data_IF_780592754132
#
_entry.id   IF_780592754132
#
_cell.length_a   1.000
_cell.length_b   1.000
_cell.length_c   1.000
_cell.angle_alpha   90.00
_cell.angle_beta   90.00
_cell.angle_gamma   90.00
#
_symmetry.space_group_name_H-M   'P 1'
#
loop_
_entity.id
_entity.type
_entity.pdbx_description
1 polymer ?
#
# COMPACT_ATOMS: atom_id res chain seq x y z
N UNK A 1 0.80 -40.03 -15.51
CA UNK A 1 -0.80 -40.58 -15.02
C UNK A 1 -1.60 -39.65 -14.76
N UNK A 2 -3.05 -39.19 -15.57
CA UNK A 2 -4.47 -38.77 -16.16
C UNK A 2 -4.98 -38.11 -14.66
N UNK A 3 -5.83 -37.61 -15.07
CA UNK A 3 -6.75 -37.24 -14.24
C UNK A 3 -6.69 -36.03 -12.82
N UNK A 4 -7.68 -35.23 -12.90
CA UNK A 4 -8.71 -34.51 -13.19
C UNK A 4 -8.40 -32.84 -12.83
N UNK A 5 -8.96 -31.70 -13.87
CA UNK A 5 -9.47 -30.25 -13.56
C UNK A 5 -10.74 -30.48 -13.35
N UNK A 6 -11.35 -29.61 -12.33
CA UNK A 6 -12.12 -28.60 -12.45
C UNK A 6 -12.07 -27.01 -12.35
N UNK A 7 -12.59 -26.58 -13.54
CA UNK A 7 -12.77 -25.40 -13.78
C UNK A 7 -14.06 -24.40 -13.28
N UNK A 8 -14.11 -23.44 -12.43
CA UNK A 8 -15.46 -22.85 -12.55
C UNK A 8 -14.90 -21.52 -13.34
N UNK A 9 -15.62 -20.93 -14.11
CA UNK A 9 -15.46 -19.82 -15.29
C UNK A 9 -16.33 -18.70 -15.04
N UNK A 10 -15.78 -17.57 -15.31
CA UNK A 10 -16.45 -16.40 -15.42
C UNK A 10 -16.86 -15.32 -14.35
N UNK A 11 -15.83 -14.54 -14.07
CA UNK A 11 -15.33 -13.16 -14.82
C UNK A 11 -15.62 -11.60 -14.10
N UNK A 12 -14.88 -10.80 -14.40
CA UNK A 12 -14.27 -9.91 -15.49
C UNK A 12 -12.82 -9.34 -15.04
N UNK A 13 -12.10 -8.95 -16.27
CA UNK A 13 -11.46 -8.17 -16.40
C UNK A 13 -11.03 -7.43 -16.71
N UNK A 14 -9.36 -7.13 -15.58
CA UNK A 14 -8.66 -6.10 -16.49
C UNK A 14 -6.98 -6.81 -16.82
N UNK A 15 -6.69 -6.49 -17.72
CA UNK A 15 -5.01 -7.11 -18.50
C UNK A 15 -4.14 -6.01 -18.08
N UNK A 16 -2.74 -6.50 -17.63
CA UNK A 16 -1.96 -5.72 -18.45
C UNK A 16 -0.29 -7.40 -18.07
N UNK A 17 -0.10 -7.54 -19.34
CA UNK A 17 1.08 -8.32 -19.40
C UNK A 17 2.00 -7.79 -20.33
N UNK A 18 3.19 -7.30 -19.37
CA UNK A 18 4.34 -6.84 -19.64
C UNK A 18 5.49 -7.61 -19.52
N UNK A 19 5.97 -8.50 -20.35
CA UNK A 19 7.66 -9.22 -20.16
C UNK A 19 8.32 -7.28 -20.19
N UNK A 20 9.54 -7.53 -19.32
CA UNK A 20 10.90 -7.10 -20.22
C UNK A 20 11.86 -7.58 -19.09
N UNK A 21 13.01 -7.76 -19.35
CA UNK A 21 14.58 -7.58 -19.49
C UNK A 21 15.06 -6.46 -18.88
N UNK A 22 16.08 -6.65 -17.99
CA UNK A 22 17.05 -5.89 -18.10
C UNK A 22 18.13 -5.14 -16.84
N UNK A 23 18.54 -5.94 -16.65
CA UNK A 23 19.70 -4.92 -15.22
C UNK A 23 20.42 -3.50 -16.34
N UNK A 24 20.84 -2.28 -15.84
CA UNK A 24 20.85 -2.35 -14.46
C UNK A 24 21.15 -0.83 -14.32
N UNK A 25 21.45 0.18 -13.21
CA UNK A 25 22.09 1.32 -12.31
C UNK A 25 21.70 1.87 -11.22
N UNK A 26 22.53 2.44 -10.47
CA UNK A 26 22.43 2.84 -9.08
C UNK A 26 21.74 4.10 -9.08
N UNK A 27 21.47 4.72 -8.21
CA UNK A 27 21.62 5.56 -6.55
C UNK A 27 21.02 5.99 -6.14
N UNK A 28 21.02 5.94 -4.55
CA UNK A 28 20.51 7.07 -3.72
C UNK A 28 21.30 6.29 -1.99
N UNK A 29 22.00 6.29 -1.62
CA UNK A 29 22.41 6.84 -0.60
C UNK A 29 21.48 7.02 0.31
N UNK A 30 21.73 6.06 1.55
CA UNK A 30 21.53 6.83 2.75
C UNK A 30 23.21 6.80 3.72
N UNK A 31 23.19 7.40 4.38
CA UNK A 31 24.36 7.51 4.53
C UNK A 31 24.33 6.64 6.28
N UNK A 32 24.69 5.77 7.19
CA UNK A 32 24.50 5.37 8.39
C UNK A 32 25.74 4.78 8.56
N UNK A 33 26.73 6.21 9.51
CA UNK A 33 28.02 5.51 10.76
C UNK A 33 28.31 4.30 10.37
N UNK A 34 29.86 4.06 9.56
CA UNK A 34 30.52 3.08 10.17
C UNK A 34 30.94 3.46 11.91
N UNK A 35 30.60 2.40 12.87
CA UNK A 35 31.34 2.07 14.01
C UNK A 35 32.22 1.01 13.66
N UNK A 36 33.72 0.85 13.44
CA UNK A 36 33.96 0.22 12.95
C UNK A 36 34.94 0.26 14.66
N UNK A 37 34.40 -0.90 15.15
CA UNK A 37 35.27 -1.28 16.60
C UNK A 37 35.86 -2.80 16.31
N UNK A 38 37.68 -2.55 16.42
CA UNK A 38 38.64 -3.42 15.70
C UNK A 38 38.42 -4.75 16.44
N UNK A 39 38.00 -5.77 15.85
CA UNK A 39 38.31 -7.25 15.62
C UNK A 39 40.10 -7.43 15.29
N UNK A 40 40.52 -7.57 16.21
CA UNK A 40 41.89 -8.38 16.49
C UNK A 40 42.21 -8.94 15.36
N UNK A 41 42.46 -8.93 14.05
CA UNK A 41 42.69 -9.41 13.13
C UNK A 41 44.34 -9.57 12.92
N UNK A 42 44.55 -10.63 13.73
CA UNK A 42 45.30 -11.85 13.42
C UNK A 42 45.79 -11.25 12.02
N UNK A 43 46.73 -10.97 11.06
CA UNK A 43 47.33 -10.94 10.02
C UNK A 43 48.41 -12.08 10.07
N UNK A 44 47.30 -13.38 9.40
CA UNK A 44 48.14 -14.19 8.79
C UNK A 44 48.78 -14.03 7.59
N UNK A 45 49.74 -13.86 7.68
CA UNK A 45 50.40 -13.39 6.40
C UNK A 45 50.94 -15.21 5.77
N UNK A 46 50.41 -15.79 5.07
CA UNK A 46 50.81 -17.12 4.63
C UNK A 46 49.60 -17.83 3.79
N UNK A 47 48.61 -16.76 3.04
CA UNK A 47 47.76 -17.50 2.23
C UNK A 47 48.43 -18.22 0.85
N UNK A 48 48.27 -19.47 0.70
CA UNK A 48 49.53 -19.98 -0.29
C UNK A 48 48.65 -19.53 -1.79
N UNK A 49 49.18 -18.80 -2.27
CA UNK A 49 48.51 -18.42 -3.72
C UNK A 49 48.52 -18.95 -5.04
N UNK A 50 48.37 -20.33 -4.93
CA UNK A 50 48.60 -20.79 -6.05
C UNK A 50 47.80 -22.31 -5.92
N UNK A 51 47.04 -22.87 -6.76
CA UNK A 51 47.03 -24.58 -6.95
C UNK A 51 45.43 -24.48 -6.72
N UNK A 52 45.05 -24.23 -7.54
CA UNK A 52 43.16 -24.89 -8.27
C UNK A 52 42.49 -26.32 -7.91
N UNK A 53 43.63 -26.95 -7.56
CA UNK A 53 42.60 -28.49 -7.30
C UNK A 53 44.00 -29.15 -5.83
N UNK A 54 43.33 -28.33 -5.16
CA UNK A 54 43.72 -29.32 -3.66
C UNK A 54 42.83 -30.11 -3.48
N UNK A 55 43.75 -31.77 -3.51
CA UNK A 55 42.71 -33.29 -3.23
C UNK A 55 42.19 -33.04 -2.32
N UNK A 56 41.23 -33.57 -1.59
CA UNK A 56 40.13 -33.65 -0.19
C UNK A 56 41.12 -33.80 0.90
N UNK A 57 42.20 -34.65 0.95
CA UNK A 57 43.29 -34.78 1.63
C UNK A 57 43.75 -34.14 2.31
N UNK A 58 44.62 -33.06 1.19
CA UNK A 58 45.47 -32.34 1.49
C UNK A 58 44.35 -31.30 2.10
N UNK A 59 43.30 -31.01 1.60
CA UNK A 59 42.22 -29.57 2.30
C UNK A 59 42.00 -30.24 3.34
N UNK A 60 41.65 -31.29 4.08
CA UNK A 60 41.63 -31.33 5.43
C UNK A 60 43.09 -31.56 6.04
N UNK A 61 43.83 -31.50 5.74
CA UNK A 61 45.19 -31.48 6.12
C UNK A 61 45.27 -29.85 6.57
N UNK A 62 45.22 -29.03 5.62
CA UNK A 62 45.15 -28.14 6.25
C UNK A 62 43.89 -27.15 6.85
N UNK A 63 42.64 -27.59 6.33
CA UNK A 63 42.06 -27.57 7.76
C UNK A 63 42.20 -28.06 9.20
N UNK A 64 43.02 -29.24 9.01
CA UNK A 64 43.70 -29.22 10.72
C UNK A 64 44.91 -28.31 10.85
N UNK A 65 45.43 -28.19 10.19
CA UNK A 65 46.54 -27.05 10.50
C UNK A 65 46.36 -25.58 10.53
N UNK A 66 44.97 -25.00 10.18
CA UNK A 66 43.86 -24.11 10.55
C UNK A 66 44.46 -22.95 9.27
N UNK A 67 44.79 -23.20 8.01
CA UNK A 67 45.24 -22.41 7.44
C UNK A 67 44.28 -22.29 6.22
N UNK A 68 43.71 -20.74 6.36
CA UNK A 68 42.36 -20.99 5.34
C UNK A 68 42.77 -20.97 3.45
N UNK A 69 41.57 -21.72 2.92
CA UNK A 69 41.37 -21.72 1.78
C UNK A 69 40.48 -20.32 1.17
N UNK A 70 41.12 -19.87 -0.15
CA UNK A 70 41.21 -19.00 -0.59
C UNK A 70 39.61 -18.45 -0.73
N UNK A 71 38.49 -19.20 -0.48
CA UNK A 71 37.21 -18.46 -0.60
C UNK A 71 36.79 -18.60 0.83
N UNK A 72 37.46 -18.49 1.77
CA UNK A 72 37.09 -18.53 3.50
C UNK A 72 37.86 -17.37 4.02
N UNK A 73 37.19 -16.09 4.83
CA UNK A 73 37.85 -15.46 5.31
C UNK A 73 38.23 -15.45 6.35
N UNK A 74 38.27 -16.61 7.35
CA UNK A 74 38.97 -16.63 8.13
C UNK A 74 39.34 -18.74 8.52
N UNK A 75 40.11 -18.79 8.25
CA UNK A 75 40.62 -20.86 8.74
C UNK A 75 39.03 -20.92 9.52
N UNK A 76 38.55 -22.71 8.93
CA UNK A 76 37.64 -23.14 9.57
C UNK A 76 37.60 -23.09 10.82
N UNK A 77 36.54 -22.35 11.41
CA UNK A 77 36.64 -22.55 12.57
C UNK A 77 36.21 -23.69 13.29
N UNK A 78 36.94 -23.98 14.45
CA UNK A 78 36.56 -25.12 14.82
C UNK A 78 34.75 -24.51 16.09
N UNK A 79 33.24 -25.43 15.98
CA UNK A 79 32.29 -25.23 16.14
C UNK A 79 32.81 -24.92 17.90
N UNK A 80 34.07 -25.34 18.33
CA UNK A 80 34.48 -24.76 19.14
C UNK A 80 34.94 -23.77 20.17
N UNK A 81 35.39 -23.02 19.05
CA UNK A 81 36.18 -21.86 19.45
C UNK A 81 35.71 -20.35 19.59
N UNK A 82 34.34 -20.14 19.27
CA UNK A 82 33.28 -19.62 19.12
C UNK A 82 32.38 -19.88 20.49
N UNK A 83 32.43 -21.31 20.90
CA UNK A 83 31.31 -20.99 22.35
C UNK A 83 31.53 -20.04 23.04
N UNK A 84 30.45 -19.23 23.32
CA UNK A 84 30.41 -18.35 24.95
C UNK A 84 31.02 -17.20 24.12
N UNK A 85 31.15 -16.93 22.98
CA UNK A 85 30.99 -15.39 22.31
C UNK A 85 29.73 -14.64 22.67
N UNK A 86 29.71 -13.61 23.12
CA UNK A 86 28.61 -13.01 22.45
C UNK A 86 28.65 -11.98 21.52
N UNK A 87 28.01 -12.19 20.27
CA UNK A 87 27.94 -11.18 19.34
C UNK A 87 26.55 -9.95 19.78
N UNK A 88 27.42 -8.90 19.85
CA UNK A 88 25.90 -8.37 19.93
C UNK A 88 25.39 -7.42 18.78
N UNK A 89 24.08 -7.97 18.11
CA UNK A 89 23.50 -8.05 17.02
C UNK A 89 23.73 -6.23 17.11
N UNK A 90 23.53 -5.83 15.46
CA UNK A 90 23.26 -4.39 15.34
C UNK A 90 22.42 -3.56 16.10
N UNK A 91 22.34 -2.76 17.53
CA UNK A 91 21.86 -2.20 18.03
C UNK A 91 20.59 -2.27 17.55
N UNK A 92 19.35 -2.64 17.66
CA UNK A 92 17.55 -2.31 17.58
C UNK A 92 17.61 -0.53 17.82
N UNK A 93 17.00 0.26 16.86
CA UNK A 93 17.05 1.69 16.67
C UNK A 93 15.92 1.55 18.22
N UNK A 94 17.14 2.10 18.83
CA UNK A 94 17.01 2.55 20.38
C UNK A 94 15.69 3.47 20.59
N UNK A 95 14.70 2.56 21.07
CA UNK A 95 13.31 3.11 21.48
C UNK A 95 13.84 4.78 21.80
N UNK A 96 12.73 6.30 21.61
CA UNK A 96 12.69 7.22 21.84
C UNK A 96 12.92 7.07 23.17
N UNK A 97 13.67 8.30 23.55
CA UNK A 97 13.90 8.14 25.29
C UNK A 97 12.26 8.44 26.44
N UNK A 98 11.79 8.73 25.65
CA UNK A 98 10.69 9.40 26.23
C UNK A 98 9.19 8.17 25.53
N UNK A 99 9.63 7.28 25.26
CA UNK A 99 8.50 6.19 25.03
C UNK A 99 8.14 5.27 26.55
N UNK A 100 7.39 5.93 26.86
CA UNK A 100 6.42 5.01 27.72
C UNK A 100 5.25 3.90 27.33
N UNK A 101 6.11 2.70 27.39
CA UNK A 101 5.19 1.71 26.88
C UNK A 101 3.89 1.49 28.22
N UNK A 102 3.21 0.71 27.72
CA UNK A 102 1.75 0.69 28.60
C UNK A 102 1.96 0.86 30.16
N UNK A 103 1.10 1.17 30.80
CA UNK A 103 1.21 1.69 32.47
C UNK A 103 1.77 0.21 33.12
N UNK A 104 1.25 -0.79 32.94
CA UNK A 104 1.09 -2.23 33.69
C UNK A 104 2.56 -2.94 32.74
N UNK A 105 3.79 -2.35 32.81
CA UNK A 105 4.77 -3.24 31.97
C UNK A 105 6.30 -2.51 32.37
N UNK A 106 6.59 -3.28 33.53
CA UNK A 106 8.07 -2.49 34.10
C UNK A 106 9.26 -3.31 33.17
N UNK A 107 9.44 -2.12 32.47
CA UNK A 107 10.72 -2.32 31.73
C UNK A 107 12.02 -2.69 32.97
N UNK A 108 12.28 -2.35 34.11
CA UNK A 108 13.39 -2.15 34.66
C UNK A 108 13.49 -3.43 35.34
N UNK A 109 12.44 -4.07 35.82
CA UNK A 109 12.30 -5.23 36.78
C UNK A 109 12.72 -6.50 35.38
N UNK A 110 12.13 -6.11 34.15
CA UNK A 110 11.58 -6.99 33.35
C UNK A 110 12.36 -6.87 32.12
N UNK A 111 13.68 -6.24 31.45
CA UNK A 111 13.99 -6.34 30.40
C UNK A 111 14.00 -7.19 29.19
N UNK A 112 14.02 -7.12 28.07
CA UNK A 112 13.26 -7.79 26.92
C UNK A 112 14.54 -8.87 27.08
N UNK A 113 14.25 -10.75 27.04
CA UNK A 113 15.27 -10.98 26.88
C UNK A 113 15.74 -11.12 25.58
N UNK A 114 17.43 -11.13 25.63
CA UNK A 114 18.10 -11.08 25.06
C UNK A 114 18.87 -12.74 24.55
N UNK A 115 18.71 -12.91 23.10
CA UNK A 115 18.97 -14.11 22.43
C UNK A 115 20.08 -14.55 22.47
N UNK A 116 20.83 -15.25 23.19
CA UNK A 116 22.87 -15.97 22.43
C UNK A 116 22.33 -16.76 21.53
N UNK A 117 23.56 -16.20 20.60
CA UNK A 117 23.75 -16.12 19.17
C UNK A 117 24.58 -17.41 19.13
N UNK A 118 25.44 -17.95 20.17
CA UNK A 118 26.07 -19.18 20.26
C UNK A 118 25.56 -19.61 21.39
N UNK A 119 26.04 -21.13 21.36
CA UNK A 119 25.77 -22.46 22.49
C UNK A 119 26.51 -21.99 24.00
N UNK A 120 26.31 -22.10 25.08
CA UNK A 120 26.93 -22.31 26.23
C UNK A 120 28.32 -22.74 26.21
N UNK A 121 29.36 -22.30 26.70
CA UNK A 121 30.62 -22.66 26.36
C UNK A 121 30.57 -24.60 26.51
N UNK A 122 30.78 -25.35 26.05
CA UNK A 122 31.13 -26.73 26.27
C UNK A 122 32.63 -27.34 26.41
N UNK A 123 33.18 -27.56 27.30
CA UNK A 123 34.60 -28.74 27.24
C UNK A 123 34.06 -30.20 26.69
N UNK A 124 35.35 -31.27 27.27
CA UNK A 124 35.50 -32.33 25.89
C UNK A 124 34.06 -32.54 25.31
N UNK A 125 33.75 -31.50 23.99
CA UNK A 125 32.66 -31.85 23.43
C UNK A 125 31.05 -32.03 24.06
N UNK A 126 30.93 -32.57 25.35
CA UNK A 126 29.96 -32.82 25.91
C UNK A 126 29.63 -32.11 27.08
N UNK A 127 30.31 -31.79 27.82
CA UNK A 127 30.72 -31.12 29.27
C UNK A 127 29.94 -29.71 29.40
N UNK A 128 28.93 -29.31 29.71
CA UNK A 128 28.94 -27.78 30.16
C UNK A 128 30.21 -27.24 31.07
N UNK A 129 30.58 -26.34 30.73
CA UNK A 129 31.79 -24.90 31.50
C UNK A 129 31.37 -24.83 32.60
N UNK A 130 29.72 -24.49 32.97
CA UNK A 130 29.16 -24.86 34.73
C UNK A 130 29.71 -25.70 35.35
N UNK A 131 29.50 -27.10 34.89
CA UNK A 131 29.42 -28.74 36.06
C UNK A 131 31.41 -27.96 35.83
N UNK A 132 32.17 -27.93 34.64
CA UNK A 132 33.45 -27.64 35.23
C UNK A 132 33.72 -26.93 36.29
N UNK A 133 33.64 -25.84 36.16
CA UNK A 133 33.40 -24.59 36.76
C UNK A 133 32.84 -25.00 38.28
N UNK A 134 31.99 -25.56 38.53
CA UNK A 134 31.90 -25.95 39.86
C UNK A 134 32.87 -26.74 40.54
N UNK A 135 33.71 -27.64 39.82
CA UNK A 135 34.30 -28.30 40.24
C UNK A 135 35.98 -27.68 40.64
N UNK A 136 35.95 -26.72 39.86
CA UNK A 136 37.36 -26.22 39.71
C UNK A 136 37.43 -24.95 41.33
N UNK A 137 36.04 -24.92 41.87
CA UNK A 137 35.93 -24.19 43.28
C UNK A 137 36.52 -25.45 44.39
N UNK A 138 36.42 -26.73 43.98
CA UNK A 138 36.87 -27.34 45.30
C UNK A 138 38.48 -28.22 44.74
N UNK A 139 38.62 -29.12 43.93
CA UNK A 139 39.36 -29.17 43.10
C UNK A 139 40.23 -28.99 42.08
N UNK A 140 40.53 -27.76 41.78
CA UNK A 140 41.26 -26.71 40.75
C UNK A 140 40.92 -26.95 39.72
N UNK A 141 41.57 -26.86 38.35
CA UNK A 141 41.52 -26.44 37.00
C UNK A 141 41.81 -28.28 36.78
N UNK A 142 42.65 -28.83 36.96
CA UNK A 142 42.60 -30.47 36.86
C UNK A 142 41.99 -31.29 37.61
N UNK A 143 41.03 -30.82 37.99
CA UNK A 143 40.39 -31.87 39.28
C UNK A 143 39.17 -32.78 38.42
N UNK A 144 38.29 -31.76 37.24
CA UNK A 144 37.15 -32.24 36.74
C UNK A 144 38.00 -33.53 35.56
N UNK A 145 39.25 -33.09 34.98
CA UNK A 145 39.56 -34.05 34.06
C UNK A 145 39.93 -35.49 34.86
N UNK A 146 40.33 -35.22 35.79
CA UNK A 146 41.09 -36.15 36.50
C UNK A 146 39.79 -37.66 37.15
N UNK A 147 38.80 -36.52 37.77
CA UNK A 147 37.49 -37.34 37.58
C UNK A 147 36.75 -37.88 36.53
N UNK A 148 36.58 -37.36 35.51
CA UNK A 148 35.95 -38.54 34.21
C UNK A 148 37.29 -39.52 34.00
N UNK A 149 39.08 -39.26 33.91
CA UNK A 149 39.69 -40.44 33.47
C UNK A 149 39.64 -41.67 34.76
N UNK A 150 39.62 -41.03 36.18
CA UNK A 150 39.13 -42.23 37.20
C UNK A 150 38.01 -42.76 37.27
N UNK A 151 36.71 -42.03 36.46
CA UNK A 151 35.39 -42.81 36.69
C UNK A 151 35.25 -43.88 35.51
N UNK A 152 35.92 -43.43 34.64
CA UNK A 152 36.04 -44.08 33.17
C UNK A 152 37.31 -45.50 33.74
N UNK A 153 38.05 -45.30 34.07
CA UNK A 153 38.96 -46.29 34.66
C UNK A 153 38.13 -47.33 36.13
N UNK A 154 37.36 -46.59 36.53
CA UNK A 154 36.43 -47.61 37.51
C UNK A 154 35.51 -48.28 36.86
N UNK A 155 34.93 -47.70 35.67
CA UNK A 155 33.83 -48.07 35.02
C UNK A 155 34.36 -49.63 34.39
N UNK A 156 35.80 -49.46 34.05
CA UNK A 156 36.16 -50.17 33.11
C UNK A 156 36.49 -51.38 33.98
N UNK A 157 37.59 -51.29 35.38
CA UNK A 157 37.77 -52.18 36.39
C UNK A 157 36.61 -53.24 36.67
N UNK A 158 35.15 -52.40 36.84
CA UNK A 158 34.18 -53.41 37.20
C UNK A 158 33.45 -53.82 36.05
N UNK A 159 33.88 -53.99 35.00
CA UNK A 159 33.05 -54.63 34.05
C UNK A 159 32.18 -53.75 32.81
N UNK A 160 31.69 -52.67 33.84
CA UNK A 160 30.78 -52.09 32.85
C UNK A 160 31.07 -51.80 31.80
N UNK A 161 32.30 -51.31 31.32
CA UNK A 161 33.10 -51.14 30.30
C UNK A 161 33.72 -51.83 29.36
N UNK A 162 33.49 -52.94 29.48
CA UNK A 162 34.24 -54.25 29.02
C UNK A 162 35.11 -53.95 27.40
N UNK A 163 36.11 -54.59 27.49
CA UNK A 163 36.89 -54.65 25.40
C UNK A 163 36.09 -55.44 24.58
N UNK A 164 35.44 -55.19 24.78
CA UNK A 164 34.04 -56.00 23.36
C UNK A 164 34.27 -55.20 21.93
N UNK A 165 34.18 -56.23 21.05
CA UNK A 165 34.35 -55.87 19.57
C UNK A 165 33.43 -54.63 19.19
N UNK A 166 31.88 -55.01 19.56
CA UNK A 166 31.15 -53.99 19.42
C UNK A 166 31.00 -52.45 19.76
N UNK A 167 31.57 -52.64 21.32
CA UNK A 167 32.07 -51.18 21.80
C UNK A 167 33.20 -50.09 20.93
N UNK A 168 34.23 -51.11 20.12
CA UNK A 168 35.17 -50.25 19.16
C UNK A 168 34.29 -49.69 18.43
N UNK A 169 32.89 -50.21 17.90
CA UNK A 169 32.55 -49.17 16.56
C UNK A 169 31.99 -47.95 17.28
N UNK A 170 32.18 -47.47 18.22
CA UNK A 170 31.42 -46.39 19.06
C UNK A 170 32.32 -45.48 18.96
N UNK A 171 33.84 -45.84 19.18
CA UNK A 171 35.28 -44.93 19.11
C UNK A 171 35.78 -44.47 17.45
N UNK A 172 34.91 -45.40 16.59
CA UNK A 172 35.46 -45.11 15.69
C UNK A 172 34.38 -44.49 14.74
N UNK A 173 33.26 -44.38 15.53
CA UNK A 173 32.06 -43.46 14.97
C UNK A 173 32.22 -41.73 15.72
N UNK A 174 32.95 -41.97 16.90
CA UNK A 174 33.28 -40.91 17.47
C UNK A 174 34.36 -40.00 16.45
N UNK A 175 35.12 -40.71 16.47
CA UNK A 175 36.88 -40.58 15.56
C UNK A 175 35.99 -39.85 13.79
N UNK A 176 35.04 -40.74 13.46
CA UNK A 176 34.20 -39.83 12.16
C UNK A 176 33.86 -39.12 12.49
N UNK A 177 32.92 -38.61 13.15
CA UNK A 177 32.38 -37.46 13.64
C UNK A 177 33.16 -36.36 14.14
N UNK A 178 34.33 -36.30 14.71
CA UNK A 178 35.58 -35.21 14.98
C UNK A 178 36.24 -34.68 13.52
N UNK A 179 36.16 -35.47 12.08
CA UNK A 179 36.92 -35.69 11.01
C UNK A 179 35.72 -34.56 10.35
N UNK A 180 34.35 -35.66 10.27
CA UNK A 180 33.56 -34.43 9.88
C UNK A 180 33.00 -33.29 10.29
N UNK A 181 32.95 -33.20 11.22
CA UNK A 181 32.71 -31.77 12.23
C UNK A 181 33.80 -30.69 11.58
N UNK A 182 34.92 -31.30 11.65
CA UNK A 182 35.70 -30.54 10.58
C UNK A 182 35.90 -29.86 9.74
N UNK A 183 35.25 -30.92 8.65
CA UNK A 183 35.25 -30.55 7.03
C UNK A 183 34.05 -29.77 7.24
N UNK A 184 33.14 -30.08 7.75
CA UNK A 184 31.92 -29.80 7.17
C UNK A 184 31.39 -28.22 7.70
N UNK A 185 31.93 -27.89 8.74
CA UNK A 185 31.64 -26.43 9.82
C UNK A 185 31.24 -25.43 8.98
N UNK A 186 31.89 -25.06 8.30
CA UNK A 186 32.14 -23.97 7.44
C UNK A 186 31.06 -23.56 6.81
N UNK A 187 30.78 -24.72 5.76
CA UNK A 187 29.71 -24.57 4.60
C UNK A 187 28.65 -24.76 5.10
N UNK A 188 28.22 -25.89 6.72
CA UNK A 188 26.71 -25.65 7.25
C UNK A 188 26.57 -24.33 8.13
N UNK A 189 27.60 -23.52 8.32
CA UNK A 189 27.58 -22.31 9.43
C UNK A 189 26.99 -20.91 8.10
N UNK A 190 28.03 -21.00 7.53
CA UNK A 190 27.60 -19.96 6.41
C UNK A 190 26.08 -20.26 5.40
N UNK A 191 25.64 -21.61 5.53
CA UNK A 191 24.69 -21.44 4.73
C UNK A 191 23.36 -21.26 5.72
N UNK A 192 23.45 -21.85 6.99
CA UNK A 192 22.42 -21.25 8.15
C UNK A 192 22.41 -20.02 8.57
N UNK A 193 23.77 -19.27 8.31
CA UNK A 193 23.77 -17.46 8.59
C UNK A 193 23.25 -16.85 7.35
N UNK A 194 23.58 -16.95 6.35
CA UNK A 194 22.72 -16.57 4.73
C UNK A 194 21.20 -16.57 5.40
N UNK A 195 20.64 -17.93 5.34
CA UNK A 195 19.06 -17.86 5.78
C UNK A 195 18.67 -17.21 6.74
N UNK A 196 19.18 -17.06 7.55
CA UNK A 196 19.10 -16.19 9.02
C UNK A 196 18.87 -14.79 8.71
N UNK A 197 20.33 -14.39 8.01
CA UNK A 197 20.19 -12.74 7.28
C UNK A 197 18.69 -12.92 6.60
N UNK A 198 18.55 -13.50 5.27
CA UNK A 198 17.31 -13.61 4.50
C UNK A 198 16.11 -13.34 5.49
N UNK A 199 15.90 -14.54 6.17
CA UNK A 199 14.72 -13.96 7.34
C UNK A 199 14.12 -13.14 8.10
N UNK A 200 15.67 -12.62 8.46
CA UNK A 200 15.25 -11.16 9.31
C UNK A 200 15.04 -9.71 8.50
N UNK A 201 16.09 -9.91 7.21
CA UNK A 201 15.66 -8.90 6.19
C UNK A 201 13.99 -8.98 6.12
N UNK A 202 13.49 -10.47 5.58
CA UNK A 202 12.06 -10.60 5.23
C UNK A 202 11.20 -10.10 6.51
N UNK A 203 11.49 -10.48 7.79
CA UNK A 203 10.31 -9.73 8.96
C UNK A 203 10.42 -8.69 8.42
N UNK A 204 12.00 -7.75 8.59
CA UNK A 204 11.97 -5.74 8.42
C UNK A 204 11.13 -5.65 7.52
N UNK A 205 11.31 -6.19 6.60
CA UNK A 205 10.54 -5.83 5.09
C UNK A 205 9.09 -5.63 5.18
N UNK A 206 8.52 -6.52 5.71
CA UNK A 206 7.21 -6.73 6.46
C UNK A 206 6.67 -6.14 7.57
N UNK A 207 7.24 -5.63 8.52
CA UNK A 207 7.19 -4.29 9.68
C UNK A 207 7.27 -3.27 9.20
N UNK A 208 8.60 -2.61 8.16
CA UNK A 208 8.64 -1.37 7.13
C UNK A 208 7.10 -1.46 6.60
N UNK A 209 6.58 -2.21 5.61
CA UNK A 209 4.97 -2.23 4.81
C UNK A 209 4.33 -2.03 5.96
N UNK A 210 4.13 -2.52 6.90
CA UNK A 210 2.90 -1.97 8.28
C UNK A 210 3.50 -0.56 8.60
N UNK A 211 4.02 -0.44 8.89
CA UNK A 211 4.62 0.86 9.41
C UNK A 211 3.92 2.14 8.62
N UNK A 212 4.22 1.42 7.01
CA UNK A 212 4.49 2.70 5.95
C UNK A 212 2.64 2.58 5.82
N UNK A 213 1.64 1.64 5.36
CA UNK A 213 0.11 1.31 5.82
C UNK A 213 -0.36 2.66 6.86
N UNK A 214 -0.09 2.37 8.04
CA UNK A 214 -0.26 2.96 9.08
C UNK A 214 0.25 4.66 8.80
N UNK A 215 1.34 4.74 8.72
CA UNK A 215 1.46 6.23 8.24
C UNK A 215 0.84 6.94 7.70
N UNK A 216 0.40 6.19 5.96
CA UNK A 216 -0.79 6.53 4.90
C UNK A 216 -1.88 7.08 5.83
N UNK A 217 -2.89 5.91 6.45
CA UNK A 217 -3.83 5.85 7.11
C UNK A 217 -3.86 6.95 8.44
N UNK A 218 -2.62 7.50 8.89
CA UNK A 218 -2.85 8.46 9.74
C UNK A 218 -2.56 10.36 8.81
N UNK A 219 -1.90 10.34 7.89
CA UNK A 219 -2.14 11.59 6.93
C UNK A 219 -3.87 11.31 6.29
N UNK A 220 -3.84 10.38 5.85
CA UNK A 220 -5.65 10.71 5.49
C UNK A 220 -6.70 10.39 6.04
N UNK A 221 -6.35 10.53 7.74
CA UNK A 221 -7.23 10.37 8.73
C UNK A 221 -6.98 11.90 8.87
N UNK A 222 -5.96 12.64 9.26
CA UNK A 222 -5.40 13.86 9.09
C UNK A 222 -6.24 15.12 8.45
N UNK A 223 -6.01 14.35 6.86
CA UNK A 223 -6.60 15.36 5.93
C UNK A 223 -7.87 15.24 6.00
N UNK A 224 -8.86 13.98 6.20
CA UNK A 224 -10.52 14.05 6.32
C UNK A 224 -10.57 14.96 7.64
N UNK A 225 -9.84 14.83 8.82
CA UNK A 225 -10.53 15.47 10.11
C UNK A 225 -10.36 17.05 9.51
N UNK A 226 -9.54 18.02 8.82
CA UNK A 226 -9.44 18.89 8.45
C UNK A 226 -10.57 19.28 7.26
N UNK A 227 -10.74 18.31 6.43
CA UNK A 227 -11.65 18.78 5.52
C UNK A 227 -13.39 18.71 5.59
N UNK A 228 -13.13 18.21 7.14
CA UNK A 228 -14.67 17.92 7.83
C UNK A 228 -14.54 18.64 8.68
N UNK A 229 -13.63 19.85 9.31
CA UNK A 229 -13.93 20.80 9.97
C UNK A 229 -13.67 21.91 9.07
N UNK A 230 -13.07 21.89 7.84
CA UNK A 230 -13.74 23.08 7.11
C UNK A 230 -14.97 22.82 6.58
N UNK A 231 -15.90 21.64 6.14
CA UNK A 231 -16.81 21.08 5.87
C UNK A 231 -17.92 21.88 7.09
N UNK A 232 -17.68 21.86 8.02
CA UNK A 232 -18.69 21.77 9.32
C UNK A 232 -18.87 23.12 9.86
N UNK A 233 -17.75 24.19 9.28
CA UNK A 233 -17.57 25.74 9.62
C UNK A 233 -18.67 25.97 8.19
N UNK A 234 -18.30 25.88 7.14
CA UNK A 234 -18.65 26.75 5.93
C UNK A 234 -20.44 26.06 5.61
N UNK A 235 -20.61 24.50 6.10
CA UNK A 235 -22.05 24.35 5.68
C UNK A 235 -23.21 25.00 6.00
N UNK A 236 -23.40 25.15 7.45
CA UNK A 236 -24.21 26.36 7.86
C UNK A 236 -24.74 27.58 7.43
N UNK A 237 -23.56 28.44 6.89
CA UNK A 237 -23.52 29.33 5.87
C UNK A 237 -24.53 29.24 4.49
N UNK A 238 -23.63 28.23 4.07
CA UNK A 238 -23.72 27.72 2.44
C UNK A 238 -25.50 27.15 2.68
N UNK A 239 -25.67 26.84 3.68
CA UNK A 239 -27.67 26.26 3.79
C UNK A 239 -28.55 27.29 4.22
N UNK A 240 -27.76 28.18 4.92
CA UNK A 240 -28.52 29.32 5.24
C UNK A 240 -28.68 29.88 3.65
N UNK A 241 -27.74 30.71 3.18
CA UNK A 241 -28.32 31.65 2.58
C UNK A 241 -28.39 30.72 1.09
N UNK A 242 -28.00 29.25 0.59
CA UNK A 242 -28.84 28.58 -0.30
C UNK A 242 -30.55 28.99 -0.20
N UNK A 243 -30.93 28.63 1.42
CA UNK A 243 -32.55 28.60 1.43
C UNK A 243 -33.27 29.83 1.12
N UNK A 244 -32.21 30.88 1.27
CA UNK A 244 -32.70 32.33 1.10
C UNK A 244 -32.91 32.68 -0.35
N UNK A 245 -31.74 32.18 -1.05
CA UNK A 245 -31.93 32.55 -2.21
C UNK A 245 -33.25 31.54 -2.83
N UNK A 246 -33.66 30.53 -2.68
CA UNK A 246 -34.77 29.91 -3.10
C UNK A 246 -35.75 30.33 -2.49
N UNK A 247 -36.46 31.03 -1.33
CA UNK A 247 -37.41 32.11 -1.03
C UNK A 247 -37.44 32.94 -1.78
N UNK A 248 -36.20 33.94 -1.96
CA UNK A 248 -36.25 35.27 -2.82
C UNK A 248 -36.85 34.87 -4.28
N UNK A 249 -36.75 33.68 -4.91
CA UNK A 249 -36.92 33.24 -6.35
C UNK A 249 -38.12 32.55 -6.17
N UNK A 250 -38.55 31.50 -5.15
CA UNK A 250 -40.12 31.37 -5.43
C UNK A 250 -40.99 33.05 -5.13
N UNK A 251 -40.45 33.93 -4.28
CA UNK A 251 -41.45 35.27 -4.17
C UNK A 251 -41.15 36.22 -5.53
N UNK A 252 -39.93 35.97 -6.92
CA UNK A 252 -39.94 36.84 -7.30
C UNK A 252 -40.87 35.74 -8.49
N UNK A 253 -41.13 34.57 -8.80
CA UNK A 253 -42.06 33.48 -9.79
C UNK A 253 -43.14 34.03 -9.37
N UNK A 254 -43.88 34.28 -7.76
CA UNK A 254 -45.33 34.37 -7.42
C UNK A 254 -45.61 36.00 -8.11
N UNK A 255 -44.96 36.74 -7.94
CA UNK A 255 -44.78 38.57 -7.83
C UNK A 255 -45.22 38.21 -9.78
N UNK A 256 -43.90 37.69 -10.12
CA UNK A 256 -44.18 37.44 -12.02
C UNK A 256 -45.60 36.94 -12.65
N UNK A 257 -45.79 35.77 -11.86
CA UNK A 257 -47.22 35.04 -12.25
C UNK A 257 -47.98 35.95 -12.18
N UNK A 258 -48.43 36.64 -10.97
CA UNK A 258 -49.62 37.92 -11.03
C UNK A 258 -49.19 38.79 -11.55
N UNK A 259 -48.01 39.60 -12.48
CA UNK A 259 -48.00 40.23 -13.16
C UNK A 259 -48.46 39.81 -14.24
N UNK A 260 -48.58 38.15 -14.90
CA UNK A 260 -48.56 38.14 -15.82
C UNK A 260 -50.18 37.49 -16.20
N UNK A 261 -50.84 37.45 -15.01
CA UNK A 261 -52.29 37.01 -15.00
C UNK A 261 -53.06 38.61 -15.19
N UNK A 262 -52.60 39.63 -14.28
CA UNK A 262 -53.27 40.76 -14.55
C UNK A 262 -52.67 41.59 -16.09
N UNK A 263 -51.96 41.38 -16.61
CA UNK A 263 -51.48 41.56 -18.03
C UNK A 263 -52.75 40.94 -18.96
N UNK A 264 -52.84 39.34 -19.03
CA UNK A 264 -53.81 38.53 -19.44
C UNK A 264 -55.21 39.07 -19.76
N UNK A 265 -55.37 39.79 -18.21
CA UNK A 265 -56.67 39.99 -17.87
C UNK A 265 -56.78 41.14 -18.95
N UNK A 266 -56.13 42.30 -18.65
CA UNK A 266 -56.07 43.80 -19.37
C UNK A 266 -55.90 43.89 -20.93
N UNK A 267 -55.08 42.68 -21.69
CA UNK A 267 -55.22 42.16 -22.68
C UNK A 267 -56.19 42.00 -23.14
N UNK A 268 -57.26 40.69 -22.75
CA UNK A 268 -58.67 40.13 -23.10
C UNK A 268 -59.64 41.47 -22.76
N UNK A 269 -59.45 42.36 -22.14
CA UNK A 269 -60.20 43.12 -22.02
C UNK A 269 -60.56 44.83 -23.22
N UNK A 270 -59.12 44.72 -23.79
CA UNK A 270 -58.79 45.67 -24.72
C UNK A 270 -58.96 44.99 -26.13
N UNK A 271 -58.66 43.44 -26.02
CA UNK A 271 -58.95 42.96 -27.37
C UNK A 271 -60.57 42.67 -27.29
N UNK A 272 -61.14 42.44 -26.54
CA UNK A 272 -62.83 42.42 -26.54
C UNK A 272 -63.32 43.86 -26.92
N UNK A 273 -62.76 45.27 -26.51
CA UNK A 273 -63.65 46.38 -27.00
C UNK A 273 -62.95 46.47 -28.17
N UNK A 274 -61.34 46.29 -28.61
CA UNK A 274 -61.28 46.46 -29.94
C UNK A 274 -62.15 45.39 -31.13
N UNK A 275 -62.28 44.29 -30.84
CA UNK A 275 -63.34 43.34 -31.84
C UNK A 275 -64.91 43.93 -31.49
N UNK A 276 -65.27 44.58 -30.60
CA UNK A 276 -66.60 45.31 -30.68
C UNK A 276 -66.90 46.63 -31.35
N UNK A 277 -65.29 46.97 -31.03
CA UNK A 277 -65.38 48.24 -32.32
C UNK A 277 -65.61 48.10 -33.66
N UNK A 278 -64.47 47.28 -33.89
CA UNK A 278 -64.42 46.43 -35.24
C UNK A 278 -65.43 45.93 -35.80
N UNK A 279 -66.09 45.12 -34.52
CA UNK A 279 -67.54 44.39 -35.31
C UNK A 279 -68.88 45.66 -35.61
N UNK A 280 -68.86 46.31 -35.13
CA UNK A 280 -69.99 47.90 -34.65
C UNK A 280 -69.75 48.60 -36.31
N UNK A 281 -68.83 48.97 -36.49
CA UNK A 281 -67.50 49.09 -37.74
C UNK A 281 -68.14 48.34 -38.75
N UNK A 282 -67.77 47.18 -39.01
CA UNK A 282 -67.94 46.43 -40.33
C UNK A 282 -70.15 45.91 -40.53
N UNK A 283 -70.49 46.05 -39.22
CA UNK A 283 -72.10 46.17 -39.19
C UNK A 283 -72.95 47.10 -39.83
N UNK A 284 -72.43 48.50 -39.35
CA UNK A 284 -73.03 49.27 -40.10
C UNK A 284 -72.42 49.61 -41.22
N UNK A 285 -71.26 49.44 -42.09
CA UNK A 285 -70.94 49.76 -43.29
C UNK A 285 -71.91 48.56 -43.98
N UNK A 286 -71.74 47.08 -43.76
CA UNK A 286 -72.87 46.25 -44.27
C UNK A 286 -74.42 46.93 -44.17
N UNK A 287 -74.41 47.49 -42.98
CA UNK A 287 -75.95 47.52 -43.02
C UNK A 287 -76.45 49.04 -43.57
N UNK A 288 -75.38 49.78 -44.04
CA UNK A 288 -75.12 51.10 -44.93
C UNK A 288 -75.06 50.52 -46.49
N UNK A 289 -74.39 49.60 -47.06
CA UNK A 289 -74.78 49.25 -47.93
C UNK A 289 -75.54 48.35 -48.61
N UNK A 290 -76.24 47.08 -47.62
CA UNK A 290 -77.35 46.60 -47.86
C UNK A 290 -78.97 47.87 -47.80
N UNK A 291 -78.93 48.67 -47.31
CA UNK A 291 -80.07 49.44 -47.29
C UNK A 291 -79.97 50.26 -48.61
N UNK A 292 -78.72 50.88 -49.32
CA UNK A 292 -78.60 51.36 -50.29
C UNK A 292 -78.93 50.77 -51.49
N UNK A 293 -78.38 49.47 -51.54
CA UNK A 293 -78.59 48.51 -52.58
C UNK A 293 -80.22 48.05 -52.28
N UNK A 294 -81.07 48.20 -51.01
CA UNK A 294 -82.65 48.04 -50.98
C UNK A 294 -83.19 48.98 -51.91
N UNK A 295 -82.62 50.00 -51.44
CA UNK A 295 -83.41 51.53 -51.95
C UNK A 295 -83.41 51.48 -54.28
N UNK A 296 -81.75 51.14 -53.99
CA UNK A 296 -81.03 50.76 -55.68
C UNK A 296 -82.32 49.85 -56.36
N UNK A 297 -82.75 49.11 -55.92
CA UNK A 297 -83.08 47.73 -55.94
C UNK A 297 -84.44 48.22 -56.43
N UNK A 298 -85.72 48.96 -55.51
CA UNK A 298 -86.66 49.58 -55.33
C UNK A 298 -87.27 50.49 -55.70
N UNK A 299 -85.91 51.12 -56.81
CA UNK A 299 -86.14 52.45 -57.73
C UNK A 299 -86.79 53.18 -56.74
N UNK A 300 -86.71 53.65 -55.72
CA UNK A 300 -87.26 55.03 -54.48
C UNK A 300 -86.87 56.23 -55.28
N UNK A 301 -87.41 56.95 -55.90
CA UNK A 301 -86.88 58.27 -56.09
C UNK A 301 -86.17 58.21 -57.40
N UNK A 302 -86.85 57.19 -58.17
CA UNK A 302 -85.89 57.30 -59.33
C UNK A 302 -84.31 57.43 -59.66
N UNK A 303 -83.62 56.83 -58.78
CA UNK A 303 -82.07 56.64 -58.61
C UNK A 303 -81.56 56.52 -59.47
N UNK A 304 -81.93 55.29 -60.35
CA UNK A 304 -81.28 54.71 -61.41
C UNK A 304 -81.14 55.54 -62.73
N UNK A 305 -82.53 56.24 -62.98
CA UNK A 305 -82.68 57.12 -63.89
C UNK A 305 -81.83 57.94 -63.50
N UNK A 306 -81.72 58.93 -62.76
CA UNK A 306 -80.39 59.86 -62.26
C UNK A 306 -79.17 59.42 -62.23
N UNK A 307 -78.61 58.32 -62.54
CA UNK A 307 -77.42 57.46 -62.33
C UNK A 307 -77.06 57.33 -63.91
N UNK A 308 -78.02 56.98 -64.93
CA UNK A 308 -77.94 56.46 -66.01
C UNK A 308 -77.91 58.32 -66.49
N UNK A 309 -78.66 59.42 -66.32
CA UNK A 309 -78.67 60.42 -66.78
C UNK A 309 -76.93 60.96 -66.69
N UNK A 310 -76.73 61.07 -65.30
CA UNK A 310 -75.25 61.59 -64.77
C UNK A 310 -74.20 60.78 -65.68
N UNK A 311 -74.15 59.64 -65.74
CA UNK A 311 -73.32 58.39 -66.67
C UNK A 311 -73.68 59.30 -68.00
N UNK A 312 -74.38 59.52 -69.08
CA UNK A 312 -74.85 60.22 -70.31
C UNK A 312 -73.94 61.45 -69.87
N UNK A 313 -74.00 61.92 -68.95
CA UNK A 313 -73.11 63.15 -69.36
C UNK A 313 -71.78 62.85 -68.76
N UNK A 314 -71.27 62.45 -67.66
CA UNK A 314 -69.82 61.77 -68.03
C UNK A 314 -69.21 61.36 -69.60
N UNK A 315 -70.41 60.75 -70.21
CA UNK A 315 -69.71 60.06 -71.62
C UNK A 315 -69.62 61.26 -72.60
N UNK A 316 -70.68 62.26 -72.56
CA UNK A 316 -70.38 63.27 -73.18
C UNK A 316 -69.51 63.98 -72.94
N UNK A 317 -68.86 64.17 -71.74
CA UNK A 317 -67.68 65.00 -71.52
C UNK A 317 -66.67 64.10 -71.75
N UNK A 318 -66.62 62.93 -72.02
CA UNK A 318 -65.35 61.94 -71.90
C UNK A 318 -65.46 61.78 -73.34
N UNK A 319 -66.44 61.66 -74.25
CA UNK A 319 -66.76 61.12 -75.97
C UNK A 319 -65.61 62.46 -76.18
N UNK A 320 -64.85 62.48 -77.44
CA UNK A 320 -63.97 63.62 -77.79
C UNK A 320 -65.12 63.66 -78.93
N UNK A 321 -64.94 65.70 -78.68
CA UNK A 321 -66.05 66.17 -79.78
C UNK A 321 -65.51 66.01 -81.33
N UNK A 322 -66.01 65.16 -81.89
CA UNK A 322 -65.89 64.59 -83.56
C UNK A 322 -66.77 64.74 -83.71
#
# INVERSE_FOLDING_TARGET
>A
MTLICYSLIAGSRTHACILRCGHPIRTAAIASSTAKEPSTSVVITNVPEKVEKIGFFKKLVYRFKGIPLKDESHAPISFMRDIGKQFVPPPLPELPKDFKEYPERDLVNYPYPVQRMYPPKLRLLIVPDKFMSAFHKYTGTSGPYVFFTMLYAFLHSKGLFEIAHDRIKIVVLLFYYYIFSRAFDYRLDKYIYERRKQLEKDYLDIVDNNFKEVRYAQKESKAEKEAYLAMKEYYPTIFKETLALQLEATYRKNVERLATEMQHRLDYLQETVSVKRSFAHSYMLKWIIDSVMAEILSDKENIKERYMENCIEQLKLLSPQG
#
